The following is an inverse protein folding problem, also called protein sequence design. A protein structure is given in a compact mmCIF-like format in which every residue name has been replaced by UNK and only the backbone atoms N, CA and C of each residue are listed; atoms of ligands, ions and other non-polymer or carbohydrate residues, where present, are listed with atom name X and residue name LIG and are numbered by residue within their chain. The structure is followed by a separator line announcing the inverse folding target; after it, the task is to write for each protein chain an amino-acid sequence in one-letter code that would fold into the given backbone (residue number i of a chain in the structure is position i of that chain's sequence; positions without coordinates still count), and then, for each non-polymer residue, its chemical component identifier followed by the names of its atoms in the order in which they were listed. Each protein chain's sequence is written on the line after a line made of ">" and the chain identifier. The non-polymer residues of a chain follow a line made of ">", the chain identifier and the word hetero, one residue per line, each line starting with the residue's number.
data_IF_047614302344
#
_entry.id   IF_047614302344
#
_cell.length_a   1.000
_cell.length_b   1.000
_cell.length_c   1.000
_cell.angle_alpha   90.00
_cell.angle_beta   90.00
_cell.angle_gamma   90.00
#
_symmetry.space_group_name_H-M   'P 1'
#
loop_
_entity.id
_entity.type
_entity.pdbx_description
1 polymer ?
#
# COMPACT_ATOMS: atom_id res chain seq x y z
N UNK A 1 14.72 -10.38 -9.60
CA UNK A 1 15.17 -9.78 -10.00
C UNK A 1 15.75 -8.61 -9.21
N UNK A 2 16.79 -7.58 -8.81
CA UNK A 2 17.28 -6.64 -7.75
C UNK A 2 17.15 -5.58 -8.62
N UNK A 3 16.18 -4.64 -8.12
CA UNK A 3 16.21 -2.96 -8.41
C UNK A 3 16.78 -2.21 -6.72
N UNK A 4 17.23 -0.89 -7.08
CA UNK A 4 17.57 -0.09 -6.15
C UNK A 4 16.60 1.05 -6.69
N UNK A 5 15.86 1.69 -5.51
CA UNK A 5 15.07 3.22 -5.65
C UNK A 5 15.34 3.73 -4.81
N UNK A 6 15.95 4.83 -5.56
CA UNK A 6 16.96 6.38 -4.38
C UNK A 6 15.56 7.37 -3.88
N UNK A 7 15.69 7.82 -3.41
CA UNK A 7 15.47 8.78 -2.73
C UNK A 7 15.97 9.78 -2.12
N UNK A 8 15.28 10.99 -1.81
CA UNK A 8 16.33 12.22 -1.41
C UNK A 8 16.21 12.17 0.58
N UNK A 9 17.38 12.19 1.20
CA UNK A 9 17.86 11.47 2.18
C UNK A 9 16.91 12.68 3.17
N UNK A 10 16.89 12.89 4.97
CA UNK A 10 16.65 11.86 5.12
C UNK A 10 15.12 11.10 4.95
N UNK A 11 15.60 9.78 5.64
CA UNK A 11 14.20 8.64 5.43
C UNK A 11 14.24 7.61 6.89
N UNK A 12 12.74 7.80 7.69
CA UNK A 12 13.17 7.24 8.47
C UNK A 12 12.26 5.79 8.11
N UNK A 13 13.22 5.17 7.81
CA UNK A 13 13.01 3.40 7.54
C UNK A 13 12.43 2.66 8.26
N UNK A 14 12.42 3.15 10.05
CA UNK A 14 11.76 2.68 11.09
C UNK A 14 10.40 3.03 11.47
N UNK A 15 9.87 4.29 11.07
CA UNK A 15 8.84 4.72 11.16
C UNK A 15 8.09 3.85 9.95
N UNK A 16 8.47 3.93 8.79
CA UNK A 16 7.70 3.29 7.39
C UNK A 16 6.96 2.05 7.80
N UNK A 17 8.39 1.15 8.49
CA UNK A 17 8.11 -0.44 8.29
C UNK A 17 7.25 -0.56 10.05
N UNK A 18 7.34 0.05 10.85
CA UNK A 18 6.47 0.52 12.23
C UNK A 18 5.25 -0.10 11.65
N UNK A 19 4.80 1.53 10.45
CA UNK A 19 4.01 1.72 10.27
C UNK A 19 3.03 0.66 9.84
N UNK A 20 3.88 -0.53 8.73
CA UNK A 20 3.55 -1.12 7.45
C UNK A 20 3.05 -2.40 8.14
N UNK A 21 4.17 -2.88 9.28
CA UNK A 21 4.24 -3.84 10.37
C UNK A 21 2.70 -4.05 11.07
N UNK A 22 2.60 -2.53 11.84
CA UNK A 22 1.20 -2.89 12.49
C UNK A 22 -0.28 -2.79 11.33
N UNK A 23 -0.03 -3.09 10.54
CA UNK A 23 -1.41 -2.45 9.50
C UNK A 23 -0.88 -4.04 8.56
N UNK A 24 -0.12 -4.98 8.46
CA UNK A 24 0.14 -6.09 7.76
C UNK A 24 -1.30 -7.13 7.75
N UNK A 25 -1.66 -7.44 6.34
CA UNK A 25 -2.64 -8.65 6.05
C UNK A 25 -2.30 -9.92 5.91
N UNK A 26 -2.50 -10.47 6.88
CA UNK A 26 -2.07 -11.79 7.02
C UNK A 26 -2.30 -12.52 5.42
N UNK A 27 -1.24 -12.72 5.22
CA UNK A 27 -1.38 -13.81 3.73
C UNK A 27 -1.28 -13.27 2.97
N UNK A 28 -0.86 -11.87 2.90
CA UNK A 28 -0.46 -11.05 1.63
C UNK A 28 0.24 -9.89 2.39
N UNK A 29 1.16 -9.65 3.32
CA UNK A 29 2.04 -9.02 3.71
C UNK A 29 2.24 -9.33 4.97
N UNK A 30 3.80 -9.50 4.94
CA UNK A 30 4.43 -9.73 6.24
C UNK A 30 5.78 -8.65 6.55
N UNK A 31 6.37 -8.55 7.76
CA UNK A 31 7.50 -7.75 8.34
C UNK A 31 8.34 -8.67 8.97
N UNK A 32 9.61 -8.61 8.46
CA UNK A 32 10.35 -10.05 9.16
C UNK A 32 12.01 -9.05 9.28
N UNK A 33 12.65 -8.76 10.33
CA UNK A 33 14.04 -8.79 10.17
C UNK A 33 14.41 -7.45 9.39
N UNK A 34 13.69 -6.08 9.48
CA UNK A 34 13.86 -5.19 8.51
C UNK A 34 13.05 -4.98 7.25
N UNK A 35 12.98 -6.15 6.72
CA UNK A 35 12.23 -6.58 5.56
C UNK A 35 10.66 -5.98 4.97
N UNK A 36 10.02 -5.24 4.61
CA UNK A 36 8.68 -5.47 4.22
C UNK A 36 8.14 -5.98 2.89
N UNK A 37 7.79 -7.72 3.11
CA UNK A 37 7.28 -8.20 1.93
C UNK A 37 5.58 -8.04 2.06
N UNK A 38 5.25 -8.39 -0.02
CA UNK A 38 4.16 -8.20 0.03
C UNK A 38 3.98 -8.91 -1.42
N UNK A 39 2.55 -9.50 -1.24
CA UNK A 39 2.48 -10.10 -2.92
C UNK A 39 1.65 -8.91 -4.17
N UNK A 40 2.07 -9.02 -4.78
CA UNK A 40 1.96 -8.07 -5.92
C UNK A 40 0.86 -8.75 -7.33
N UNK A 41 -0.27 -7.61 -7.45
CA UNK A 41 -1.26 -8.57 -9.12
C UNK A 41 -0.87 -7.27 -9.72
N UNK A 42 -0.20 -7.45 -11.33
CA UNK A 42 -0.64 -6.57 -12.32
C UNK A 42 -1.04 -7.52 -13.83
N UNK A 43 -2.22 -6.59 -13.90
CA UNK A 43 -3.06 -7.24 -14.85
C UNK A 43 -3.33 -8.85 -15.04
N UNK A 44 -3.67 -9.44 -14.09
CA UNK A 44 -4.10 -11.07 -13.95
C UNK A 44 -2.72 -11.67 -13.59
N UNK A 45 -1.57 -11.03 -13.64
CA UNK A 45 -0.21 -11.81 -13.50
C UNK A 45 0.35 -11.18 -11.92
N UNK A 46 0.77 -12.27 -10.98
CA UNK A 46 1.20 -12.08 -10.17
C UNK A 46 1.91 -12.70 -9.53
N UNK A 47 2.73 -12.18 -8.36
CA UNK A 47 4.31 -12.03 -8.00
C UNK A 47 4.44 -11.52 -6.69
N UNK A 48 5.86 -11.48 -5.99
CA UNK A 48 6.27 -10.94 -4.97
C UNK A 48 6.75 -9.80 -4.92
N UNK A 49 7.25 -9.01 -3.83
CA UNK A 49 8.54 -7.64 -3.73
C UNK A 49 8.45 -7.98 -2.31
N UNK A 50 10.19 -7.59 -2.26
CA UNK A 50 10.74 -7.52 -0.56
C UNK A 50 11.44 -6.38 -0.71
N UNK A 51 11.42 -5.55 0.21
CA UNK A 51 11.69 -3.94 0.15
C UNK A 51 12.70 -4.13 1.47
N UNK A 52 14.18 -3.70 1.45
CA UNK A 52 14.85 -3.20 2.76
C UNK A 52 15.73 -1.85 2.55
N UNK A 53 16.21 -1.10 3.14
CA UNK A 53 16.73 0.23 3.46
C UNK A 53 18.19 -0.42 2.57
N UNK A 54 18.69 0.31 1.86
CA UNK A 54 20.12 -0.01 1.31
C UNK A 54 21.35 0.77 2.37
N UNK A 55 22.07 0.62 1.91
CA UNK A 55 23.21 0.95 2.09
C UNK A 55 22.85 2.73 1.71
N UNK A 56 23.23 2.61 0.34
CA UNK A 56 23.10 3.98 0.12
C UNK A 56 21.45 4.75 0.35
N UNK A 57 21.35 6.15 0.10
CA UNK A 57 19.97 6.88 0.06
C UNK A 57 19.41 6.32 -0.85
N UNK A 58 19.07 4.99 -1.02
CA UNK A 58 17.95 3.70 -1.66
C UNK A 58 17.51 2.71 -0.82
N UNK A 59 16.07 2.75 -1.49
CA UNK A 59 15.40 1.24 -1.17
C UNK A 59 15.97 0.09 -2.22
N UNK A 60 16.37 -0.72 -1.12
CA UNK A 60 16.66 -2.12 -2.18
C UNK A 60 15.84 -2.48 -2.47
N UNK A 61 15.32 -3.81 -3.23
CA UNK A 61 14.02 -4.68 -3.75
C UNK A 61 14.56 -5.55 -4.65
N UNK A 62 13.81 -6.68 -4.05
CA UNK A 62 14.09 -8.03 -4.48
C UNK A 62 12.44 -7.96 -4.83
N UNK A 63 12.22 -8.15 -6.83
CA UNK A 63 10.94 -8.33 -7.28
C UNK A 63 11.00 -9.72 -8.19
N UNK A 64 10.36 -10.74 -7.27
CA UNK A 64 9.64 -11.95 -8.05
C UNK A 64 8.40 -12.14 -8.89
N UNK A 65 8.38 -11.57 -10.19
CA UNK A 65 7.36 -10.87 -11.02
C UNK A 65 7.68 -11.96 -12.44
N UNK A 66 6.75 -12.41 -13.10
CA UNK A 66 7.00 -13.40 -14.09
C UNK A 66 6.66 -12.05 -15.56
N UNK A 67 6.05 -11.55 -15.35
CA UNK A 67 6.58 -10.32 -16.80
C UNK A 67 7.45 -9.29 -16.62
N UNK A 68 8.51 -9.10 -17.18
CA UNK A 68 9.55 -8.14 -17.30
C UNK A 68 8.99 -6.82 -17.32
N UNK A 69 8.03 -6.41 -18.34
CA UNK A 69 7.63 -5.23 -19.07
C UNK A 69 6.61 -4.97 -18.10
N UNK A 70 6.08 -5.46 -17.00
CA UNK A 70 5.70 -4.58 -15.73
C UNK A 70 6.33 -4.09 -15.25
N UNK A 71 7.53 -4.31 -15.07
CA UNK A 71 8.65 -3.68 -13.95
C UNK A 71 8.54 -2.41 -13.86
N UNK A 72 8.70 -1.25 -14.96
CA UNK A 72 8.63 0.65 -15.05
C UNK A 72 7.38 0.34 -13.73
N UNK A 73 5.72 -0.14 -13.89
CA UNK A 73 5.07 0.45 -13.22
C UNK A 73 4.96 -0.28 -12.18
N UNK A 74 5.60 -1.46 -11.71
CA UNK A 74 5.62 -1.95 -10.18
C UNK A 74 6.70 -0.99 -9.47
N UNK A 75 8.03 -0.28 -9.94
CA UNK A 75 8.66 0.73 -9.65
C UNK A 75 7.95 1.77 -9.81
N UNK A 76 7.11 2.19 -10.49
CA UNK A 76 6.39 3.87 -10.36
C UNK A 76 5.26 3.20 -9.13
N UNK A 77 4.34 2.59 -8.62
CA UNK A 77 3.97 1.81 -7.66
C UNK A 77 4.58 1.87 -6.24
N UNK A 78 5.70 1.64 -6.19
CA UNK A 78 6.88 1.12 -4.91
C UNK A 78 6.62 2.43 -4.99
N UNK A 79 7.67 3.15 -5.60
CA UNK A 79 7.83 4.48 -5.37
C UNK A 79 6.63 5.80 -4.80
N UNK A 80 5.81 5.22 -5.30
CA UNK A 80 4.60 6.13 -4.41
C UNK A 80 4.03 5.11 -3.08
N UNK A 81 4.04 3.87 -2.87
CA UNK A 81 3.80 3.52 -2.01
C UNK A 81 4.70 3.70 -0.30
N UNK A 82 6.23 3.90 -0.50
CA UNK A 82 7.03 3.96 0.52
C UNK A 82 7.53 5.76 0.50
N UNK A 83 6.51 6.73 -0.91
CA UNK A 83 6.47 8.34 -1.32
C UNK A 83 8.41 8.64 -1.16
N UNK A 84 8.52 8.30 -1.86
CA UNK A 84 9.81 8.09 -2.49
C UNK A 84 10.42 9.79 -3.32
N UNK A 85 9.64 9.63 -3.56
CA UNK A 85 9.72 11.63 -4.80
C UNK A 85 9.27 12.27 -3.97
N UNK A 86 8.90 12.45 -2.53
CA UNK A 86 8.43 13.71 -1.93
C UNK A 86 9.50 14.29 -1.50
N UNK A 87 9.08 15.74 -2.22
CA UNK A 87 10.47 17.00 -1.68
C UNK A 87 9.71 17.33 -0.09
N UNK A 88 10.46 16.87 0.83
CA UNK A 88 10.59 16.89 2.19
C UNK A 88 11.23 18.03 2.39
N UNK A 89 11.97 18.58 1.55
CA UNK A 89 12.30 19.97 2.37
C UNK A 89 11.42 21.36 2.14
N UNK A 90 10.43 21.50 1.22
CA UNK A 90 9.58 22.03 0.77
C UNK A 90 8.31 21.91 1.26
N UNK A 91 7.52 20.83 1.85
CA UNK A 91 6.96 20.28 2.98
C UNK A 91 7.28 20.88 4.17
N UNK A 92 8.12 20.56 4.46
CA UNK A 92 9.14 21.05 5.99
C UNK A 92 8.85 22.70 6.15
N UNK A 93 9.64 23.09 4.91
CA UNK A 93 9.20 24.77 4.81
C UNK A 93 8.26 25.52 4.99
N UNK A 94 7.53 24.66 4.31
CA UNK A 94 5.86 25.30 4.59
C UNK A 94 5.43 25.14 5.96
N UNK A 95 5.44 23.96 6.38
CA UNK A 95 4.91 23.39 7.81
C UNK A 95 5.73 23.68 9.19
N UNK A 96 6.92 23.97 9.32
CA UNK A 96 8.02 24.80 9.80
C UNK A 96 6.94 26.40 10.46
N UNK A 97 6.09 26.72 9.94
CA UNK A 97 5.55 27.89 10.36
C UNK A 97 4.51 27.96 11.78
N UNK A 98 4.10 26.89 12.04
CA UNK A 98 3.41 26.13 13.11
C UNK A 98 4.47 25.55 13.97
N UNK A 99 4.47 25.69 15.07
CA UNK A 99 5.20 26.00 16.42
C UNK A 99 4.93 24.21 16.59
N UNK A 100 3.68 23.48 16.05
CA UNK A 100 3.70 22.46 17.07
C UNK A 100 4.24 21.66 16.30
N UNK A 101 3.97 21.54 14.60
CA UNK A 101 4.58 20.81 13.68
C UNK A 101 6.04 21.27 13.47
N UNK A 102 6.45 22.32 13.73
CA UNK A 102 7.97 22.80 13.54
C UNK A 102 8.71 21.57 14.70
N UNK A 103 8.46 21.46 16.13
CA UNK A 103 8.75 20.54 17.14
C UNK A 103 8.93 18.83 15.94
N UNK A 104 7.90 18.78 15.56
CA UNK A 104 7.33 17.44 14.96
C UNK A 104 8.36 16.69 13.64
N UNK A 105 9.13 18.10 12.71
CA UNK A 105 9.44 18.02 11.63
C UNK A 105 11.40 17.41 12.58
N UNK A 106 11.49 18.52 13.88
CA UNK A 106 13.05 18.01 14.33
C UNK A 106 12.99 16.45 15.01
N UNK A 107 11.93 15.89 15.44
CA UNK A 107 11.91 14.92 16.03
C UNK A 107 12.06 13.84 15.01
N UNK A 108 11.51 14.20 13.95
CA UNK A 108 11.28 13.14 12.74
C UNK A 108 11.42 13.80 11.45
N UNK A 109 12.74 14.40 11.34
CA UNK A 109 13.09 14.90 9.86
C UNK A 109 13.04 14.42 8.54
N UNK A 110 12.96 12.79 8.70
CA UNK A 110 12.23 11.62 7.69
C UNK A 110 11.08 11.48 7.31
N UNK A 111 10.46 11.44 7.75
CA UNK A 111 8.89 11.01 8.29
C UNK A 111 8.45 10.85 6.71
N UNK A 112 7.98 10.07 5.99
CA UNK A 112 7.14 10.07 5.00
C UNK A 112 5.30 9.44 5.33
N UNK A 113 4.99 9.45 3.98
CA UNK A 113 3.33 9.65 4.25
C UNK A 113 3.35 8.12 3.16
N UNK A 114 2.83 6.37 4.50
CA UNK A 114 3.04 5.19 3.72
C UNK A 114 1.62 5.52 2.48
N UNK A 115 2.13 5.09 1.75
CA UNK A 115 0.79 4.47 0.36
C UNK A 115 0.59 3.58 0.87
N UNK A 116 -0.34 3.29 -0.71
CA UNK A 116 -0.67 1.40 -0.96
C UNK A 116 -0.07 1.39 -2.50
N UNK A 117 -0.34 -0.32 -2.10
CA UNK A 117 -0.28 -0.64 -3.84
C UNK A 117 -0.82 -0.26 -5.09
N UNK A 118 -2.09 -0.21 -4.55
CA UNK A 118 -3.09 0.17 -5.72
C UNK A 118 -4.17 1.50 -5.04
N UNK A 119 -5.17 1.93 -5.83
CA UNK A 119 -5.97 2.79 -5.42
C UNK A 119 -7.48 2.05 -4.71
N UNK A 120 -7.94 0.08 -5.45
CA UNK A 120 -8.97 -0.33 -5.17
C UNK A 120 -8.55 -0.90 -3.49
N UNK A 121 -7.50 -1.56 -3.23
CA UNK A 121 -6.80 -1.88 -1.89
C UNK A 121 -6.50 -0.90 -1.37
N UNK A 122 -6.45 0.52 -1.40
CA UNK A 122 -7.19 1.41 -0.41
C UNK A 122 -8.09 1.40 -0.24
N UNK A 123 -8.94 1.69 -1.10
CA UNK A 123 -10.10 2.09 -0.84
C UNK A 123 -10.98 0.95 0.19
N UNK A 124 -10.49 -0.23 -0.20
CA UNK A 124 -10.71 -1.44 0.42
C UNK A 124 -10.57 -1.20 2.36
N UNK A 125 -9.44 -1.22 2.36
CA UNK A 125 -8.24 -0.52 3.62
C UNK A 125 -9.05 0.33 4.53
N UNK A 126 -9.28 1.55 3.47
CA UNK A 126 -10.41 2.65 3.97
C UNK A 126 -12.01 1.82 4.31
N UNK A 127 -12.44 1.66 3.96
CA UNK A 127 -13.83 1.32 4.10
C UNK A 127 -14.10 0.25 5.06
N UNK A 128 -13.08 -0.46 5.10
CA UNK A 128 -12.97 -1.81 6.37
C UNK A 128 -12.61 -1.27 7.68
N UNK A 129 -11.49 0.04 7.56
CA UNK A 129 -11.22 0.68 9.10
C UNK A 129 -12.48 1.48 9.24
N UNK A 130 -13.54 1.57 8.60
CA UNK A 130 -14.84 2.58 9.17
C UNK A 130 -15.20 2.22 11.25
N UNK A 131 -14.78 3.02 11.68
CA UNK A 131 -16.08 3.28 13.14
C UNK A 131 -15.18 2.11 13.91
N UNK A 132 -13.98 1.50 13.31
CA UNK A 132 -13.67 0.62 14.25
C UNK A 132 -11.85 0.40 14.52
N UNK A 133 -10.96 -0.44 15.56
CA UNK A 133 -9.60 -0.62 15.36
C UNK A 133 -8.82 -0.64 14.85
N UNK A 134 -7.33 -0.02 14.20
CA UNK A 134 -6.83 -0.78 13.61
C UNK A 134 -6.84 -2.61 13.74
N UNK A 135 -6.49 -3.07 14.51
CA UNK A 135 -6.30 -4.10 14.65
C UNK A 135 -7.81 -5.45 14.11
N UNK A 136 -8.76 -4.50 14.61
CA UNK A 136 -10.07 -5.22 13.71
C UNK A 136 -10.44 -5.08 12.46
N UNK A 137 -9.69 -3.71 11.78
CA UNK A 137 -9.84 -3.61 10.13
C UNK A 137 -8.70 -4.77 9.20
N UNK A 138 -7.76 -5.30 10.02
CA UNK A 138 -6.46 -5.98 9.38
C UNK A 138 -7.10 -7.07 9.65
N UNK A 139 -8.24 -7.88 10.84
CA UNK A 139 -8.86 -9.02 11.41
C UNK A 139 -9.58 -8.88 9.97
N UNK A 140 -10.50 -8.21 9.58
CA UNK A 140 -11.36 -8.13 8.34
C UNK A 140 -11.09 -8.25 6.84
N UNK A 141 -9.31 -7.48 6.89
CA UNK A 141 -9.17 -7.39 5.37
C UNK A 141 -8.25 -8.87 5.29
N UNK A 142 -7.76 -9.51 6.77
CA UNK A 142 -7.67 -11.06 6.21
C UNK A 142 -8.69 -11.87 5.87
N UNK A 143 -9.40 -11.73 6.71
CA UNK A 143 -10.73 -12.90 6.33
C UNK A 143 -11.04 -12.29 4.78
N UNK A 144 -11.13 -10.70 3.86
CA UNK A 144 -11.50 -10.73 2.74
C UNK A 144 -10.24 -11.78 1.49
N UNK A 145 -9.14 -11.29 2.24
CA UNK A 145 -7.95 -12.07 1.65
C UNK A 145 -8.01 -13.56 1.56
N UNK A 146 -8.78 -14.08 2.61
CA UNK A 146 -8.44 -15.44 2.64
C UNK A 146 -9.47 -16.34 2.00
N UNK A 147 -10.96 -15.40 1.72
CA UNK A 147 -12.06 -15.70 1.48
C UNK A 147 -12.22 -15.24 -0.24
N UNK A 148 -11.58 -14.45 -0.87
CA UNK A 148 -11.52 -14.05 -2.38
C UNK A 148 -10.31 -13.54 -3.07
N UNK A 149 -9.31 -14.05 -2.22
CA UNK A 149 -7.68 -13.36 -2.79
C UNK A 149 -7.11 -14.66 -3.36
N UNK A 150 -6.86 -14.42 -5.18
CA UNK A 150 -6.06 -15.20 -5.41
C UNK A 150 -5.06 -16.32 -4.78
N UNK A 151 -4.89 -17.48 -5.20
CA UNK A 151 -4.13 -18.29 -4.35
C UNK A 151 -2.87 -17.76 -5.15
N UNK A 152 -1.58 -17.50 -4.35
CA UNK A 152 0.01 -17.55 -4.71
C UNK A 152 0.68 -18.52 -4.05
N UNK A 153 1.32 -19.34 -5.16
CA UNK A 153 2.48 -19.90 -4.57
C UNK A 153 3.81 -19.12 -4.60
N UNK A 154 4.36 -18.94 -3.32
CA UNK A 154 5.45 -17.71 -3.28
C UNK A 154 6.48 -18.30 -2.20
N UNK A 155 7.66 -17.97 -2.69
CA UNK A 155 9.21 -18.70 -1.80
C UNK A 155 9.29 -17.66 -0.37
N UNK A 156 8.54 -16.71 -0.40
CA UNK A 156 8.22 -15.98 0.74
C UNK A 156 7.53 -16.15 1.85
N UNK A 157 7.93 -16.81 3.35
CA UNK A 157 6.74 -17.69 4.05
C UNK A 157 6.00 -16.59 4.40
N UNK A 158 4.60 -16.54 4.47
CA UNK A 158 3.22 -15.91 5.15
C UNK A 158 2.95 -15.17 3.54
N UNK A 159 3.01 -15.57 2.58
CA UNK A 159 2.67 -14.83 1.75
C UNK A 159 1.67 -16.08 0.45
N UNK A 160 0.04 -16.12 0.72
CA UNK A 160 0.17 -17.03 0.17
C UNK A 160 -1.64 -16.58 -1.02
N UNK A 161 -1.95 -15.14 -0.84
CA UNK A 161 -3.26 -14.60 -1.58
C UNK A 161 -2.36 -13.20 -2.18
N UNK A 162 -3.02 -13.08 -3.02
CA UNK A 162 -3.17 -11.67 -3.60
C UNK A 162 -4.31 -11.15 -3.81
N UNK A 163 -4.19 -9.70 -3.73
CA UNK A 163 -5.26 -8.36 -3.87
C UNK A 163 -6.40 -9.37 -4.32
N UNK A 164 -7.78 -9.45 -4.23
CA UNK A 164 -8.70 -9.47 -5.33
C UNK A 164 -8.57 -8.58 -6.44
N UNK A 165 -8.92 -9.32 -7.53
CA UNK A 165 -9.43 -8.01 -9.03
C UNK A 165 -10.54 -7.51 -8.54
N UNK A 166 -10.95 -6.65 -9.30
CA UNK A 166 -12.47 -5.88 -8.71
C UNK A 166 -13.56 -6.43 -8.88
N UNK A 167 -13.43 -7.71 -10.37
CA UNK A 167 -14.70 -8.46 -11.01
C UNK A 167 -15.17 -9.59 -9.95
N UNK A 168 -13.56 -10.19 -8.88
CA UNK A 168 -13.82 -10.80 -8.29
C UNK A 168 -14.79 -9.80 -6.89
N UNK A 169 -14.62 -8.99 -6.30
CA UNK A 169 -14.82 -8.68 -5.31
C UNK A 169 -16.39 -7.58 -6.12
N UNK A 170 -16.77 -7.06 -7.35
CA UNK A 170 -17.79 -7.01 -7.12
C UNK A 170 -19.22 -8.06 -7.46
N UNK A 171 -18.43 -9.27 -7.92
CA UNK A 171 -19.29 -10.45 -7.58
C UNK A 171 -19.60 -11.27 -6.37
N UNK A 172 -18.58 -10.52 -5.46
CA UNK A 172 -18.80 -11.34 -4.09
C UNK A 172 -19.74 -11.07 -2.83
N UNK A 173 -20.27 -11.93 -2.08
CA UNK A 173 -21.03 -11.55 -0.92
C UNK A 173 -20.11 -11.17 -0.19
N UNK A 174 -19.96 -9.59 0.11
CA UNK A 174 -19.17 -8.82 1.14
C UNK A 174 -19.45 -8.76 2.46
N UNK A 175 -21.01 -9.06 2.68
CA UNK A 175 -21.83 -8.94 3.95
C UNK A 175 -21.15 -10.20 4.98
N UNK A 176 -20.70 -11.32 4.00
CA UNK A 176 -20.27 -12.91 4.52
C UNK A 176 -19.14 -12.47 5.58
N UNK A 177 -18.28 -11.38 5.51
CA UNK A 177 -17.01 -11.03 6.09
C UNK A 177 -17.38 -10.80 7.34
N UNK A 178 -18.72 -10.65 8.08
CA UNK A 178 -18.77 -10.44 9.79
C UNK A 178 -18.81 -9.04 9.37
N UNK A 179 -19.43 -7.85 8.93
CA UNK A 179 -19.75 -6.36 9.30
C UNK A 179 -20.80 -6.13 8.90
N UNK A 180 -20.99 -4.82 9.90
CA UNK A 180 -22.24 -4.04 8.71
C UNK A 180 -22.67 -3.91 7.75
N UNK A 181 -24.19 -4.91 7.16
CA UNK A 181 -24.69 -4.46 5.79
C UNK A 181 -24.38 -3.30 5.21
N UNK A 182 -24.27 -1.84 5.81
CA UNK A 182 -23.91 -0.90 5.39
C UNK A 182 -22.79 -0.64 4.35
N UNK A 183 -21.77 -1.55 5.34
CA UNK A 183 -20.35 -1.39 4.84
C UNK A 183 -19.86 -2.64 3.77
N UNK A 184 -20.47 -3.48 3.67
CA UNK A 184 -20.52 -4.84 2.84
C UNK A 184 -21.30 -3.83 1.41
N UNK A 185 -22.18 -3.21 1.78
CA UNK A 185 -23.21 -2.75 0.43
C UNK A 185 -22.17 -1.48 0.04
N UNK A 186 -21.65 -0.89 0.82
CA UNK A 186 -20.22 0.05 0.42
C UNK A 186 -18.94 -0.34 -0.61
N UNK A 187 -18.39 -1.75 0.20
CA UNK A 187 -17.41 -1.89 -0.35
C UNK A 187 -17.92 -3.11 -1.92
N UNK A 188 -19.18 -3.51 -1.93
CA UNK A 188 -19.55 -4.02 -3.87
C UNK A 188 -19.63 -2.68 -4.46
N UNK A 189 -19.93 -1.34 -3.81
CA UNK A 189 -20.33 -0.43 -4.74
C UNK A 189 -18.98 0.25 -4.98
N UNK A 190 -18.00 0.15 -4.37
CA UNK A 190 -16.45 0.48 -4.72
C UNK A 190 -16.25 -0.66 -5.54
N UNK A 191 -16.37 -1.59 -5.64
CA UNK A 191 -16.14 -2.54 -6.51
C UNK A 191 -16.39 -2.46 -8.27
N UNK A 192 -17.53 -2.21 -8.03
CA UNK A 192 -18.59 -1.81 -9.24
C UNK A 192 -18.28 -0.79 -9.70
N UNK A 193 -17.88 0.55 -9.35
CA UNK A 193 -17.56 1.85 -9.68
C UNK A 193 -16.05 1.32 -10.37
N UNK A 194 -15.23 0.88 -9.36
CA UNK A 194 -13.78 0.59 -10.28
C UNK A 194 -13.78 -0.09 -11.56
N UNK A 195 -14.97 -1.08 -11.44
CA UNK A 195 -15.05 -1.49 -13.28
C UNK A 195 -15.74 -0.73 -14.01
N UNK A 196 -16.51 0.09 -13.22
CA UNK A 196 -17.30 0.97 -14.37
C UNK A 196 -16.42 2.11 -15.02
N UNK A 197 -15.54 2.62 -13.93
CA UNK A 197 -14.00 3.36 -14.34
C UNK A 197 -12.77 3.17 -13.93
N UNK A 198 -12.26 2.64 -14.75
CA UNK A 198 -10.97 1.97 -14.63
C UNK A 198 -10.02 3.51 -13.60
N UNK A 199 -10.41 4.49 -13.94
CA UNK A 199 -9.51 5.41 -13.72
C UNK A 199 -9.82 6.36 -12.56
N UNK A 200 -10.94 5.68 -11.57
CA UNK A 200 -11.75 6.35 -10.65
C UNK A 200 -10.26 6.53 -9.33
N UNK A 201 -9.58 5.08 -9.20
CA UNK A 201 -9.06 4.95 -8.00
C UNK A 201 -7.89 5.35 -8.52
N UNK A 202 -7.12 5.89 -10.30
CA UNK A 202 -5.54 6.28 -10.52
C UNK A 202 -5.64 7.53 -10.64
N UNK A 203 -6.95 8.50 -10.18
CA UNK A 203 -6.61 10.34 -10.35
C UNK A 203 -5.99 10.73 -9.44
N UNK A 204 -5.63 9.85 -8.61
CA UNK A 204 -5.28 10.98 -7.29
C UNK A 204 -3.55 11.29 -6.99
N UNK A 205 -2.58 10.88 -7.93
CA UNK A 205 -1.45 10.92 -8.36
C UNK A 205 -1.46 12.05 -9.01
N UNK A 206 -1.88 13.53 -9.58
CA UNK A 206 -1.70 14.57 -10.35
C UNK A 206 -2.12 15.92 -9.76
N UNK A 207 -2.73 16.11 -9.26
CA UNK A 207 -3.80 17.24 -8.76
C UNK A 207 -4.03 18.30 -8.01
N UNK A 208 -2.38 17.79 -6.94
CA UNK A 208 -1.84 18.91 -5.63
C UNK A 208 -0.41 19.09 -6.71
N UNK A 209 0.27 19.77 -6.90
CA UNK A 209 -0.06 21.07 -7.07
C UNK A 209 0.59 22.15 -8.43
N UNK A 210 0.04 22.56 -8.68
CA UNK A 210 -0.06 23.10 -9.97
C UNK A 210 -0.77 24.54 -9.95
N UNK A 211 -0.13 25.51 -9.44
CA UNK A 211 -0.81 26.69 -9.23
C UNK A 211 -2.08 27.40 -8.32
N UNK A 212 -0.81 27.81 -6.74
CA UNK A 212 -0.86 28.95 -6.21
C UNK A 212 0.42 29.49 -5.75
#
# INVERSE_FOLDING_TARGET
>A
MRLSLAYAPPYDWAAMLGFLATRAVVGMEVVVEGVYSRSIGLNGVHGTVSVWLGTADALEVELDFPDPAAVPEIVVRLRRMFDLDADLALMQAHLANDPLLARLIVERPGLRIPGAWDGLELAFRAVLGQQITVVAAIRLAGKLIAQYGAPLDSGVAGLTHVFPEAHVLAAADLAALGMPKSRGRTLSGVAQASLDDPWLLRRIAKAAWRGC
#
